data_IF_323237507258
#
_entry.id   IF_323237507258
#
_cell.length_a   1.000
_cell.length_b   1.000
_cell.length_c   1.000
_cell.angle_alpha   90.00
_cell.angle_beta   90.00
_cell.angle_gamma   90.00
#
_symmetry.space_group_name_H-M   'P 1'
#
loop_
_entity.id
_entity.type
_entity.pdbx_description
1 polymer ?
#
# COMPACT_ATOMS: atom_id res chain seq x y z
N UNK A 1 -19.35 9.47 -5.90
CA UNK A 1 -18.44 9.33 -7.43
C UNK A 1 -16.93 9.84 -7.41
N UNK A 2 -16.12 9.64 -6.31
CA UNK A 2 -14.76 10.29 -6.76
C UNK A 2 -13.43 8.92 -7.20
N UNK A 3 -13.62 7.81 -7.09
CA UNK A 3 -12.65 6.78 -6.79
C UNK A 3 -11.77 7.00 -8.09
N UNK A 4 -12.54 6.97 -9.18
CA UNK A 4 -11.69 6.93 -10.65
C UNK A 4 -11.02 7.58 -11.23
N UNK A 5 -10.83 8.97 -10.57
CA UNK A 5 -9.62 9.73 -11.08
C UNK A 5 -8.42 9.97 -10.95
N UNK A 6 -8.09 9.15 -9.73
CA UNK A 6 -6.93 9.14 -9.23
C UNK A 6 -6.41 7.82 -10.26
N UNK A 7 -7.07 6.56 -10.38
CA UNK A 7 -6.75 5.47 -11.52
C UNK A 7 -5.99 5.70 -13.03
N UNK A 8 -7.23 6.70 -13.30
CA UNK A 8 -7.31 7.06 -14.86
C UNK A 8 -5.85 8.02 -14.69
N UNK A 9 -5.85 9.07 -13.60
CA UNK A 9 -4.30 9.91 -13.63
C UNK A 9 -3.25 8.89 -13.86
N UNK A 10 -2.96 7.48 -13.22
CA UNK A 10 -1.88 7.00 -13.26
C UNK A 10 -1.85 5.98 -14.44
N UNK A 11 -2.93 5.59 -15.11
CA UNK A 11 -2.94 4.89 -16.11
C UNK A 11 -2.28 6.14 -17.00
N UNK A 12 -2.72 7.51 -17.33
CA UNK A 12 -2.28 8.14 -18.31
C UNK A 12 -0.82 8.40 -17.78
N UNK A 13 -0.59 8.75 -16.67
CA UNK A 13 1.22 8.95 -16.15
C UNK A 13 2.19 7.87 -17.34
N UNK A 14 1.19 6.36 -16.93
CA UNK A 14 2.05 5.32 -17.51
C UNK A 14 2.20 5.47 -19.24
N UNK A 15 1.23 5.97 -19.27
CA UNK A 15 1.07 6.44 -20.71
C UNK A 15 2.01 7.35 -21.35
N UNK A 16 1.90 8.54 -21.40
CA UNK A 16 2.86 9.53 -20.79
C UNK A 16 4.69 9.00 -20.92
N UNK A 17 4.77 7.93 -19.82
CA UNK A 17 6.24 8.17 -19.25
C UNK A 17 6.91 7.05 -20.67
N UNK A 18 5.69 5.90 -20.92
CA UNK A 18 5.90 4.75 -22.01
C UNK A 18 6.32 5.38 -23.27
N UNK A 19 5.50 6.59 -23.46
CA UNK A 19 5.35 7.52 -25.28
C UNK A 19 6.08 8.84 -24.61
N UNK A 20 7.08 8.38 -23.78
CA UNK A 20 7.66 10.30 -23.29
C UNK A 20 8.70 10.78 -24.40
N UNK A 21 9.19 10.24 -25.46
CA UNK A 21 9.52 10.87 -26.58
C UNK A 21 8.67 11.43 -27.85
N UNK A 22 7.32 10.66 -27.91
CA UNK A 22 6.28 12.02 -28.52
C UNK A 22 5.96 12.94 -27.64
N UNK A 23 6.10 13.31 -26.50
CA UNK A 23 5.95 14.69 -25.95
C UNK A 23 6.52 15.49 -25.52
N UNK A 24 6.42 16.86 -25.56
CA UNK A 24 7.40 17.61 -25.20
C UNK A 24 7.27 17.90 -23.64
N UNK A 25 8.01 17.16 -22.69
CA UNK A 25 8.41 17.39 -21.76
C UNK A 25 9.52 18.69 -20.92
N UNK A 26 9.37 18.74 -19.78
CA UNK A 26 10.26 19.20 -19.37
C UNK A 26 11.27 18.41 -18.51
N UNK A 27 12.02 18.55 -18.23
CA UNK A 27 13.50 17.65 -17.44
C UNK A 27 12.85 17.52 -16.01
N UNK A 28 11.73 18.79 -15.45
CA UNK A 28 11.11 18.62 -13.99
C UNK A 28 9.57 17.59 -14.04
N UNK A 29 9.00 17.50 -15.40
CA UNK A 29 7.90 17.04 -15.73
C UNK A 29 8.53 15.54 -15.75
N UNK A 30 9.50 15.35 -16.34
CA UNK A 30 10.02 14.27 -16.79
C UNK A 30 10.43 13.48 -15.46
N UNK A 31 10.93 14.19 -14.55
CA UNK A 31 11.89 13.56 -13.31
C UNK A 31 10.08 13.10 -12.45
N UNK A 32 9.29 14.01 -12.24
CA UNK A 32 7.87 13.91 -11.70
C UNK A 32 7.26 12.52 -11.95
N UNK A 33 7.28 12.22 -13.59
CA UNK A 33 6.41 11.20 -13.80
C UNK A 33 7.08 10.03 -13.78
N UNK A 34 8.48 9.75 -13.44
CA UNK A 34 9.13 8.99 -13.55
C UNK A 34 9.26 8.17 -11.92
N UNK A 35 8.81 9.46 -10.59
CA UNK A 35 8.89 9.36 -9.27
C UNK A 35 7.94 8.75 -9.17
N UNK A 36 6.65 9.51 -9.91
CA UNK A 36 5.20 8.93 -9.96
C UNK A 36 5.20 7.51 -10.61
N UNK A 37 5.30 7.14 -11.07
CA UNK A 37 5.67 5.94 -12.20
C UNK A 37 6.08 4.69 -10.97
N UNK A 38 7.09 5.05 -10.73
CA UNK A 38 8.03 4.15 -9.87
C UNK A 38 7.08 3.86 -8.38
N UNK A 39 6.41 4.93 -7.68
CA UNK A 39 5.93 4.53 -6.71
C UNK A 39 4.70 3.80 -6.85
N UNK A 40 3.96 4.08 -7.83
CA UNK A 40 2.85 3.11 -8.37
C UNK A 40 3.22 1.71 -8.52
N UNK A 41 4.21 1.14 -9.40
CA UNK A 41 4.45 0.63 -9.48
C UNK A 41 5.23 -0.27 -8.32
N UNK A 42 5.68 0.22 -7.62
CA UNK A 42 6.59 -0.68 -6.41
C UNK A 42 5.61 -0.54 -5.36
N UNK A 43 4.22 -0.11 -4.85
CA UNK A 43 3.76 0.24 -3.62
C UNK A 43 2.32 -0.05 -4.20
N UNK A 44 1.62 1.31 -4.99
CA UNK A 44 0.13 1.41 -5.22
C UNK A 44 -0.69 0.45 -6.01
N UNK A 45 0.21 -0.09 -6.71
CA UNK A 45 -0.59 -1.17 -7.85
C UNK A 45 -0.58 -2.29 -7.06
N UNK A 46 0.02 -3.11 -6.30
CA UNK A 46 -0.55 -4.42 -5.58
C UNK A 46 -2.17 -3.78 -4.72
N UNK A 47 -1.75 -2.86 -3.88
CA UNK A 47 -2.68 -2.67 -3.11
C UNK A 47 -4.33 -1.94 -4.06
N UNK A 48 -4.18 -1.50 -4.94
CA UNK A 48 -5.50 -1.40 -6.12
C UNK A 48 -5.72 -2.52 -6.60
N UNK A 49 -4.92 -3.73 -7.51
CA UNK A 49 -5.53 -5.00 -7.52
C UNK A 49 -6.10 -5.84 -6.88
N UNK A 50 -5.28 -5.61 -5.20
CA UNK A 50 -6.41 -6.42 -4.09
C UNK A 50 -7.23 -6.12 -3.49
N UNK A 51 -7.80 -4.44 -3.70
CA UNK A 51 -8.37 -3.86 -3.12
C UNK A 51 -10.21 -4.28 -3.16
N UNK A 52 -10.34 -5.30 -4.28
CA UNK A 52 -11.60 -5.98 -4.49
C UNK A 52 -12.47 -7.23 -3.47
N UNK A 53 -10.45 -7.23 -2.96
CA UNK A 53 -11.08 -8.45 -1.81
C UNK A 53 -11.09 -8.47 -0.49
N UNK A 54 -12.47 -7.85 -0.13
CA UNK A 54 -12.99 -7.38 1.47
C UNK A 54 -12.65 -7.84 2.90
N UNK A 55 -12.64 -9.67 2.26
CA UNK A 55 -11.81 -10.20 3.41
C UNK A 55 -10.20 -10.05 3.53
N UNK A 56 -9.36 -9.65 2.75
CA UNK A 56 -8.45 -9.62 2.83
C UNK A 56 -7.54 -8.31 3.21
N UNK A 57 -8.70 -6.86 3.21
CA UNK A 57 -8.05 -5.41 3.30
C UNK A 57 -7.36 -5.27 4.54
N UNK A 58 -8.25 -5.51 6.19
CA UNK A 58 -7.01 -5.48 7.00
C UNK A 58 -5.37 -6.21 6.57
N UNK A 59 -5.37 -7.04 6.46
CA UNK A 59 -3.82 -7.54 6.18
C UNK A 59 -3.26 -6.46 4.84
N UNK A 60 -3.94 -6.26 3.81
CA UNK A 60 -3.73 -5.71 2.58
C UNK A 60 -3.20 -4.10 3.09
N UNK A 61 -4.08 -3.02 4.30
CA UNK A 61 -3.61 -2.12 4.77
C UNK A 61 -2.34 -2.43 5.40
N UNK A 62 -2.41 -3.32 6.08
CA UNK A 62 -1.08 -3.32 7.06
C UNK A 62 0.19 -3.63 6.10
N UNK A 63 -0.01 -4.58 5.04
CA UNK A 63 1.09 -4.79 4.29
C UNK A 63 1.64 -2.99 3.46
N UNK A 64 0.48 -2.32 2.48
CA UNK A 64 0.71 -1.16 2.09
C UNK A 64 1.24 -0.06 3.24
N UNK A 65 1.11 -0.11 4.64
CA UNK A 65 1.56 0.53 5.47
C UNK A 65 3.13 0.34 5.34
N UNK A 66 2.93 -1.02 5.40
CA UNK A 66 4.76 -1.68 6.03
C UNK A 66 5.47 -1.20 4.23
N UNK A 67 5.13 -1.28 2.84
CA UNK A 67 5.38 -0.95 1.65
C UNK A 67 6.11 0.54 1.98
N UNK A 68 5.12 1.24 2.30
CA UNK A 68 5.29 2.99 2.36
C UNK A 68 6.50 3.12 3.30
N UNK A 69 6.45 2.59 4.35
CA UNK A 69 7.53 2.75 5.51
C UNK A 69 8.84 1.81 4.88
N UNK A 70 8.85 1.22 3.89
CA UNK A 70 9.70 0.76 3.31
C UNK A 70 10.23 1.92 2.22
N UNK A 71 9.57 2.37 1.50
CA UNK A 71 9.56 3.49 0.26
C UNK A 71 10.21 4.36 0.66
N UNK A 72 10.08 4.97 2.00
CA UNK A 72 10.91 5.81 2.21
C UNK A 72 12.04 5.95 2.75
N UNK A 73 12.67 5.21 1.85
CA UNK A 73 14.41 4.73 1.44
C UNK A 73 14.51 5.13 0.23
N UNK A 74 14.27 5.23 -0.45
CA UNK A 74 13.45 5.13 -2.11
C UNK A 74 13.30 6.56 -2.56
N UNK A 75 11.95 7.05 -1.92
CA UNK A 75 11.67 8.38 -2.01
C UNK A 75 11.18 8.80 -1.17
N UNK A 76 11.84 9.24 0.07
CA UNK A 76 11.39 9.73 1.26
C UNK A 76 10.66 10.80 1.42
N UNK A 77 10.01 11.85 0.24
CA UNK A 77 9.56 12.85 0.33
C UNK A 77 7.99 12.27 -0.67
N UNK A 78 7.91 11.49 -1.44
CA UNK A 78 6.56 10.67 -1.61
C UNK A 78 6.65 9.55 -0.36
N UNK A 79 7.21 8.82 0.24
CA UNK A 79 7.08 7.70 1.16
C UNK A 79 6.58 8.54 2.22
N UNK A 80 6.79 9.77 3.01
CA UNK A 80 6.65 10.57 3.95
C UNK A 80 4.94 11.00 3.70
N UNK A 81 4.65 11.39 2.62
CA UNK A 81 3.33 12.37 2.62
C UNK A 81 2.86 10.66 2.28
N UNK A 82 2.68 9.76 1.28
CA UNK A 82 1.42 9.00 1.27
C UNK A 82 1.16 8.66 2.80
N UNK A 83 2.80 8.01 3.31
CA UNK A 83 2.43 7.02 4.54
C UNK A 83 1.58 8.18 5.41
N UNK A 84 1.78 9.23 5.92
CA UNK A 84 0.93 10.09 6.60
C UNK A 84 -1.02 10.36 5.89
N UNK A 85 -0.70 10.35 4.35
CA UNK A 85 -2.24 10.11 4.35
C UNK A 85 -3.03 9.18 4.92
N UNK A 86 -1.98 8.01 4.41
CA UNK A 86 -2.74 6.24 4.60
C UNK A 86 -2.67 6.75 5.99
N UNK A 87 -1.65 7.07 6.91
CA UNK A 87 -2.28 7.12 8.57
C UNK A 87 -3.53 7.88 8.84
N UNK A 88 -3.80 8.98 8.32
CA UNK A 88 -4.72 10.02 8.48
C UNK A 88 -6.05 9.16 8.27
N UNK A 89 -5.90 8.10 6.88
CA UNK A 89 -7.50 7.02 6.80
C UNK A 89 -7.31 5.92 7.35
N UNK A 90 -6.65 5.77 8.36
CA UNK A 90 -7.12 4.54 9.42
C UNK A 90 -8.17 4.66 10.81
N UNK A 91 -8.73 5.78 10.03
CA UNK A 91 -10.10 5.83 10.90
C UNK A 91 -11.10 4.66 11.07
N UNK A 92 -11.08 4.04 9.96
CA UNK A 92 -11.87 3.14 9.62
C UNK A 92 -11.45 1.43 9.76
N UNK A 93 -10.39 1.52 10.68
CA UNK A 93 -9.79 0.32 10.91
C UNK A 93 -10.64 0.52 12.28
N UNK A 94 -11.17 -0.71 12.66
CA UNK A 94 -12.05 -0.97 13.91
C UNK A 94 -11.60 -2.21 13.87
N UNK A 95 -11.93 -2.79 15.22
CA UNK A 95 -11.87 -4.50 15.77
C UNK A 95 -12.61 -5.22 15.25
N UNK A 96 -13.87 -5.01 14.37
CA UNK A 96 -14.67 -5.47 13.81
C UNK A 96 -14.27 -5.84 12.60
N UNK A 97 -13.64 -4.65 12.25
CA UNK A 97 -13.05 -4.83 10.53
C UNK A 97 -11.65 -5.68 10.49
N UNK A 98 -10.82 -5.54 11.96
CA UNK A 98 -10.01 -6.70 12.01
C UNK A 98 -10.17 -7.96 11.99
N UNK A 99 -11.44 -8.08 12.57
CA UNK A 99 -12.15 -9.19 12.68
C UNK A 99 -12.29 -10.34 11.31
N UNK A 100 -12.51 -9.54 9.90
CA UNK A 100 -12.40 -9.99 8.56
C UNK A 100 -11.36 -10.97 8.10
N UNK A 101 -9.88 -10.52 8.99
CA UNK A 101 -9.09 -11.21 8.82
C UNK A 101 -9.11 -12.79 8.82
N UNK A 102 -10.14 -12.93 10.01
CA UNK A 102 -10.09 -14.53 10.24
C UNK A 102 -10.96 -15.48 9.38
N UNK A 103 -11.15 -14.42 8.17
CA UNK A 103 -11.58 -15.17 7.47
C UNK A 103 -11.03 -15.38 5.67
N UNK A 104 -9.35 -14.86 5.92
CA UNK A 104 -8.56 -14.63 5.27
C UNK A 104 -7.93 -15.63 5.63
N UNK A 105 -7.42 -16.55 4.16
CA UNK A 105 -6.76 -17.71 4.16
C UNK A 105 -5.06 -17.37 4.04
N UNK A 106 -5.00 -16.66 3.88
CA UNK A 106 -3.75 -15.50 4.07
C UNK A 106 -2.82 -15.40 5.33
N UNK A 107 -3.78 -15.23 6.50
CA UNK A 107 -3.79 -14.82 7.65
C UNK A 107 -3.65 -16.55 8.55
N UNK A 108 -2.49 -16.82 9.29
CA UNK A 108 -1.79 -17.92 9.80
C UNK A 108 -2.88 -18.41 11.04
N UNK A 109 -2.89 -19.73 11.20
CA UNK A 109 -3.72 -19.53 12.90
C UNK A 109 -3.19 -18.91 13.61
N UNK A 110 -1.94 -19.15 13.70
CA UNK A 110 -0.84 -18.38 14.77
C UNK A 110 -1.11 -17.19 14.85
N UNK A 111 -1.54 -16.49 13.94
CA UNK A 111 -2.16 -14.75 13.82
C UNK A 111 -2.88 -14.80 14.51
N UNK A 112 -3.63 -15.45 13.98
CA UNK A 112 -5.44 -15.48 14.67
C UNK A 112 -5.41 -15.87 15.86
N UNK A 113 -4.61 -16.50 16.43
CA UNK A 113 -4.91 -16.79 17.60
C UNK A 113 -4.27 -15.82 18.35
N UNK A 114 -3.08 -15.23 18.48
CA UNK A 114 -2.67 -14.05 18.61
C UNK A 114 -4.15 -12.85 18.82
N UNK A 115 -4.27 -12.87 17.52
CA UNK A 115 -5.49 -11.92 17.52
C UNK A 115 -6.93 -11.89 18.28
N UNK A 116 -7.29 -12.84 18.75
CA UNK A 116 -7.90 -13.50 19.58
C UNK A 116 -7.62 -12.97 20.92
N UNK A 117 -6.56 -13.55 21.57
CA UNK A 117 -5.77 -13.16 22.55
C UNK A 117 -5.90 -11.87 22.71
N UNK A 118 -5.36 -10.91 22.02
CA UNK A 118 -5.12 -9.49 21.85
C UNK A 118 -7.01 -8.77 22.05
N UNK A 119 -7.79 -8.81 21.60
CA UNK A 119 -8.76 -8.71 21.73
C UNK A 119 -9.57 -8.92 22.97
N UNK A 120 -9.42 -9.88 23.41
CA UNK A 120 -9.77 -10.58 25.10
C UNK A 120 -9.38 -9.86 25.89
N UNK A 121 -7.90 -9.19 25.57
CA UNK A 121 -7.42 -8.23 27.02
C UNK A 121 -7.56 -6.86 26.99
N UNK A 122 -8.11 -6.54 25.68
CA UNK A 122 -9.24 -4.90 25.67
C UNK A 122 -10.28 -5.32 25.96
N UNK A 123 -11.14 -6.23 26.01
CA UNK A 123 -12.66 -6.12 27.07
C UNK A 123 -12.54 -6.50 28.19
N UNK A 124 -10.82 -6.53 29.16
CA UNK A 124 -11.12 -6.51 30.59
C UNK A 124 -10.87 -4.87 30.75
N UNK A 125 -10.21 -4.39 30.16
CA UNK A 125 -10.38 -2.85 30.46
C UNK A 125 -11.17 -2.01 30.78
N UNK A 126 -12.60 -2.57 30.43
CA UNK A 126 -13.73 -2.22 31.14
C UNK A 126 -14.79 -0.81 31.01
N UNK A 127 -14.64 -0.13 30.08
CA UNK A 127 -15.40 1.25 29.51
C UNK A 127 -15.93 0.40 27.94
N UNK A 128 -17.14 0.72 28.29
CA UNK A 128 -18.37 0.68 26.89
C UNK A 128 -18.10 1.74 26.06
N UNK A 129 -17.26 1.84 25.79
CA UNK A 129 -16.50 2.90 24.43
C UNK A 129 -16.53 2.46 23.12
N UNK A 130 -16.92 3.57 22.26
CA UNK A 130 -16.89 3.24 20.77
C UNK A 130 -15.49 2.68 20.21
N UNK A 131 -16.13 1.87 19.43
CA UNK A 131 -15.12 1.50 18.56
C UNK A 131 -13.28 1.88 18.96
N UNK A 132 -12.62 1.62 19.23
CA UNK A 132 -11.40 2.57 19.23
C UNK A 132 -10.70 2.36 18.12
N UNK A 133 -10.38 3.77 17.91
CA UNK A 133 -9.95 4.44 16.72
C UNK A 133 -8.49 3.94 16.66
N UNK A 134 -7.76 2.82 15.25
CA UNK A 134 -6.52 3.09 15.81
C UNK A 134 -6.10 3.96 15.09
N UNK A 135 -5.23 4.48 16.25
CA UNK A 135 -4.15 5.84 15.73
C UNK A 135 -2.55 5.04 15.73
N UNK A 136 -1.91 5.13 14.63
CA UNK A 136 -0.58 4.67 13.98
C UNK A 136 0.01 5.78 14.24
N UNK A 137 0.81 6.48 15.02
CA UNK A 137 2.18 6.79 15.32
C UNK A 137 3.36 6.76 13.87
N UNK A 138 3.09 8.21 13.37
CA UNK A 138 4.53 7.69 12.15
C UNK A 138 5.31 7.10 12.45
N UNK A 139 6.06 7.22 13.83
CA UNK A 139 7.49 6.25 14.38
C UNK A 139 7.03 5.11 14.75
N UNK A 140 5.93 4.20 15.04
CA UNK A 140 5.41 3.11 14.64
C UNK A 140 5.59 2.37 13.89
N UNK A 141 5.13 3.10 12.75
CA UNK A 141 5.25 2.17 11.08
C UNK A 141 6.72 2.35 10.92
N UNK A 142 8.00 3.12 11.10
CA UNK A 142 9.14 2.83 10.72
C UNK A 142 9.54 1.72 12.05
N UNK A 143 9.15 1.43 12.49
CA UNK A 143 9.52 -0.01 13.56
C UNK A 143 8.94 -1.06 13.50
N UNK A 144 7.80 -1.63 12.40
CA UNK A 144 7.33 -2.36 11.55
C UNK A 144 8.45 -2.92 10.86
N UNK A 145 8.34 -4.03 10.68
CA UNK A 145 9.29 -5.28 10.03
C UNK A 145 9.10 -4.88 8.50
N UNK A 146 10.39 -4.81 8.06
CA UNK A 146 9.90 -4.04 6.22
C UNK A 146 8.37 -4.95 5.35
N UNK A 147 8.08 -4.01 5.09
CA UNK A 147 7.17 -4.41 3.80
C UNK A 147 7.77 -5.14 2.64
N UNK A 148 6.65 -5.80 1.72
CA UNK A 148 7.47 -6.65 0.54
C UNK A 148 7.10 -5.22 -0.38
N UNK A 149 8.16 -4.83 -0.73
CA UNK A 149 8.07 -4.05 -2.27
C UNK A 149 8.31 -4.61 -3.16
N UNK A 150 7.72 -4.48 -4.49
CA UNK A 150 7.44 -5.51 -5.84
C UNK A 150 8.90 -5.34 -6.00
N UNK A 151 9.78 -6.38 -6.23
CA UNK A 151 10.87 -6.69 -7.02
C UNK A 151 10.58 -7.00 -8.18
N UNK A 152 10.59 -6.30 -9.43
CA UNK A 152 10.01 -7.21 -10.69
C UNK A 152 11.47 -7.85 -11.48
N UNK A 153 11.41 -9.06 -11.20
CA UNK A 153 12.76 -9.40 -11.38
C UNK A 153 12.06 -9.89 -12.80
N UNK A 154 12.85 -9.10 -13.99
CA UNK A 154 13.14 -9.28 -15.42
C UNK A 154 13.19 -10.68 -16.12
N UNK A 155 11.80 -11.69 -16.31
CA UNK A 155 12.47 -12.82 -16.77
C UNK A 155 12.34 -13.03 -18.03
N UNK A 156 13.35 -13.15 -18.74
CA UNK A 156 13.74 -12.92 -20.16
C UNK A 156 12.67 -14.07 -20.43
N UNK A 157 11.84 -13.77 -21.08
CA UNK A 157 10.89 -14.50 -22.11
C UNK A 157 10.46 -14.08 -23.28
N UNK A 158 11.22 -12.87 -23.95
CA UNK A 158 11.23 -12.41 -25.28
C UNK A 158 13.06 -12.46 -25.65
N UNK A 159 13.13 -13.50 -26.85
CA UNK A 159 14.37 -12.92 -27.43
C UNK A 159 14.74 -11.80 -27.83
N UNK A 160 16.07 -11.25 -27.60
CA UNK A 160 16.29 -9.76 -28.35
C UNK A 160 15.95 -9.77 -29.82
N UNK A 161 15.22 -8.96 -29.98
CA UNK A 161 15.41 -9.08 -31.44
C UNK A 161 16.30 -8.47 -32.21
N UNK A 162 17.25 -8.93 -32.76
CA UNK A 162 18.68 -8.68 -33.23
C UNK A 162 18.34 -7.76 -34.31
N UNK A 163 18.71 -6.59 -34.28
CA UNK A 163 18.96 -5.51 -35.43
C UNK A 163 19.39 -6.17 -36.70
N UNK A 164 18.82 -6.23 -38.13
CA UNK A 164 19.33 -6.58 -39.24
C UNK A 164 19.14 -5.23 -40.00
#
# INVERSE_FOLDING_TARGET
MHQARWMSKVLYSFKIWMFRGQFRLTKKEERGLQRLCLFVVRVYAKAWIEASFSVQAPRLDLELIKALGTYDKIDPEIGDVALSKLSSHLWYVSEELVGLSFFDSDVSCETKNAMVTALRREEFDGEDTAPKRVTLPKKSVRDLPPGRLRQWTYSPLLPEATPG
#
